data_IF_679467012202
#
_entry.id   IF_679467012202
#
_cell.length_a   1.000
_cell.length_b   1.000
_cell.length_c   1.000
_cell.angle_alpha   90.00
_cell.angle_beta   90.00
_cell.angle_gamma   90.00
#
_symmetry.space_group_name_H-M   'P 1'
#
loop_
_entity.id
_entity.type
_entity.pdbx_description
1 polymer ?
#
# COMPACT_ATOMS: atom_id res chain seq x y z
N UNK A 1 -43.95 -14.26 -15.50
CA UNK A 1 -42.32 -13.96 -16.36
C UNK A 1 -41.57 -14.68 -16.47
N UNK A 2 -40.99 -15.18 -17.73
CA UNK A 2 -39.95 -16.04 -17.75
C UNK A 2 -38.53 -15.01 -17.27
N UNK A 3 -38.01 -14.74 -15.85
CA UNK A 3 -36.75 -14.18 -15.51
C UNK A 3 -35.70 -15.20 -16.14
N UNK A 4 -35.12 -14.61 -16.99
CA UNK A 4 -33.81 -15.08 -17.75
C UNK A 4 -32.56 -15.48 -16.70
N UNK A 5 -32.39 -14.41 -15.79
CA UNK A 5 -31.64 -14.64 -15.07
C UNK A 5 -32.49 -14.36 -13.61
N UNK A 6 -31.51 -14.65 -12.39
CA UNK A 6 -31.79 -14.92 -11.26
C UNK A 6 -30.86 -13.69 -10.45
N UNK A 7 -30.12 -13.34 -11.14
CA UNK A 7 -29.26 -11.91 -9.82
C UNK A 7 -28.47 -11.51 -11.54
N UNK A 8 -28.69 -9.72 -10.71
CA UNK A 8 -28.39 -8.59 -11.64
C UNK A 8 -26.88 -8.20 -10.85
N UNK A 9 -25.05 -8.20 -11.76
CA UNK A 9 -24.50 -7.24 -11.29
C UNK A 9 -23.54 -6.78 -11.84
N UNK A 10 -23.53 -5.66 -11.75
CA UNK A 10 -23.07 -4.15 -12.30
C UNK A 10 -21.63 -4.00 -11.47
N UNK A 11 -21.23 -3.69 -12.99
CA UNK A 11 -18.93 -4.19 -12.63
C UNK A 11 -18.88 -5.80 -12.77
N UNK A 12 -17.87 -5.75 -13.59
CA UNK A 12 -16.73 -6.76 -13.80
C UNK A 12 -15.36 -7.07 -13.43
N UNK A 13 -15.35 -5.39 -12.31
CA UNK A 13 -13.85 -5.65 -11.52
C UNK A 13 -14.12 -6.84 -10.50
N UNK A 14 -12.87 -6.99 -9.30
CA UNK A 14 -12.92 -7.99 -8.71
C UNK A 14 -13.61 -8.72 -7.95
N UNK A 15 -14.18 -7.59 -7.26
CA UNK A 15 -15.53 -7.43 -6.75
C UNK A 15 -16.86 -7.88 -7.22
N UNK A 16 -17.23 -7.80 -8.33
CA UNK A 16 -18.41 -7.87 -9.13
C UNK A 16 -18.03 -9.33 -9.75
N UNK A 17 -17.08 -9.60 -10.13
CA UNK A 17 -16.21 -11.65 -10.38
C UNK A 17 -16.75 -12.18 -9.44
N UNK A 18 -16.12 -12.16 -8.34
CA UNK A 18 -16.21 -12.79 -7.42
C UNK A 18 -17.69 -12.90 -7.09
N UNK A 19 -18.31 -11.72 -6.64
CA UNK A 19 -20.08 -11.98 -6.19
C UNK A 19 -20.95 -12.99 -7.34
N UNK A 20 -20.50 -12.40 -8.55
CA UNK A 20 -20.99 -12.97 -9.82
C UNK A 20 -20.89 -14.64 -9.57
N UNK A 21 -19.72 -15.11 -9.46
CA UNK A 21 -18.79 -16.70 -9.10
C UNK A 21 -20.01 -17.45 -8.10
N UNK A 22 -19.46 -16.64 -6.84
CA UNK A 22 -20.01 -16.89 -5.72
C UNK A 22 -21.86 -17.26 -5.84
N UNK A 23 -22.17 -16.44 -6.16
CA UNK A 23 -23.77 -16.66 -6.24
C UNK A 23 -23.79 -17.76 -7.71
N UNK A 24 -23.24 -18.11 -8.51
CA UNK A 24 -23.77 -18.88 -9.43
C UNK A 24 -22.81 -20.42 -8.71
N UNK A 25 -21.94 -20.65 -8.61
CA UNK A 25 -21.07 -21.74 -8.17
C UNK A 25 -22.03 -22.05 -6.86
N UNK A 26 -22.05 -21.36 -5.71
CA UNK A 26 -22.35 -21.68 -4.44
C UNK A 26 -24.16 -21.53 -4.17
N UNK A 27 -24.52 -20.58 -5.06
CA UNK A 27 -26.05 -20.12 -4.74
C UNK A 27 -27.10 -20.86 -6.02
N UNK A 28 -26.48 -21.31 -7.49
CA UNK A 28 -26.79 -22.41 -7.80
C UNK A 28 -27.60 -21.49 -8.96
N UNK A 29 -27.64 -19.82 -8.96
CA UNK A 29 -28.06 -18.70 -9.56
C UNK A 29 -27.53 -18.47 -10.77
N UNK A 30 -28.54 -18.30 -12.27
CA UNK A 30 -27.96 -17.50 -13.49
C UNK A 30 -27.78 -16.29 -12.89
N UNK A 31 -26.53 -15.46 -12.96
CA UNK A 31 -26.44 -14.15 -13.42
C UNK A 31 -25.73 -13.61 -14.57
N UNK A 32 -26.43 -12.53 -14.79
CA UNK A 32 -26.02 -11.49 -15.79
C UNK A 32 -25.07 -10.34 -15.24
N UNK A 33 -24.24 -10.43 -15.56
CA UNK A 33 -22.90 -9.20 -15.20
C UNK A 33 -22.99 -8.35 -16.25
N UNK A 34 -22.76 -7.13 -16.03
CA UNK A 34 -22.98 -5.85 -16.96
C UNK A 34 -22.05 -5.01 -16.59
N UNK A 35 -20.96 -5.01 -17.43
CA UNK A 35 -19.56 -3.86 -17.54
C UNK A 35 -19.70 -2.79 -18.54
N UNK A 36 -19.45 -1.86 -17.67
CA UNK A 36 -19.56 -0.56 -18.80
C UNK A 36 -18.45 -0.34 -19.99
N UNK A 37 -17.06 -0.91 -19.15
CA UNK A 37 -16.07 -0.75 -20.53
C UNK A 37 -16.07 -1.99 -21.24
N UNK A 38 -14.84 -2.24 -21.95
CA UNK A 38 -14.81 -3.16 -22.99
C UNK A 38 -13.80 -4.14 -22.80
N UNK A 39 -13.91 -3.88 -21.11
CA UNK A 39 -12.62 -5.21 -20.62
C UNK A 39 -13.85 -5.60 -19.76
N UNK A 40 -13.14 -6.77 -18.33
CA UNK A 40 -13.44 -7.30 -17.46
C UNK A 40 -12.20 -7.03 -16.95
N UNK A 41 -12.33 -7.28 -15.62
CA UNK A 41 -10.77 -6.97 -14.57
C UNK A 41 -11.17 -6.24 -13.72
N UNK A 42 -11.82 -4.94 -14.17
CA UNK A 42 -11.99 -3.58 -13.25
C UNK A 42 -10.59 -3.19 -13.56
N UNK A 43 -10.25 -2.32 -12.32
CA UNK A 43 -9.12 -1.38 -12.03
C UNK A 43 -7.55 -2.54 -12.41
N UNK A 44 -8.20 -4.23 -12.21
CA UNK A 44 -6.75 -4.63 -12.35
C UNK A 44 -7.00 -5.57 -13.74
N UNK A 45 -6.95 -4.33 -14.65
CA UNK A 45 -6.75 -5.05 -15.83
C UNK A 45 -5.59 -4.63 -16.36
N UNK A 46 -5.11 -5.73 -17.06
CA UNK A 46 -3.56 -5.66 -17.64
C UNK A 46 -3.85 -5.78 -19.92
N UNK A 47 -3.12 -5.03 -20.24
CA UNK A 47 -2.99 -5.28 -21.57
C UNK A 47 -1.92 -5.10 -22.31
N UNK A 48 -1.41 -5.57 -23.51
CA UNK A 48 -0.52 -5.26 -24.45
C UNK A 48 -0.74 -4.25 -24.72
N UNK A 49 0.88 -2.79 -24.60
CA UNK A 49 0.57 -2.27 -25.64
C UNK A 49 1.07 -1.81 -27.01
N UNK A 50 1.52 -1.18 -27.72
CA UNK A 50 1.49 -1.44 -29.38
C UNK A 50 3.00 -1.93 -29.25
N UNK A 51 4.05 -1.85 -28.55
CA UNK A 51 5.13 -2.39 -28.61
C UNK A 51 5.02 -4.45 -27.87
N UNK A 52 3.84 -4.49 -27.43
CA UNK A 52 3.83 -5.39 -27.55
C UNK A 52 4.49 -6.20 -25.60
N UNK A 53 4.37 -4.69 -24.96
CA UNK A 53 5.04 -4.93 -23.74
C UNK A 53 3.69 -5.12 -23.19
N UNK A 54 3.28 -5.77 -21.69
CA UNK A 54 2.20 -6.17 -21.02
C UNK A 54 2.30 -4.95 -20.13
N UNK A 55 1.41 -4.18 -19.29
CA UNK A 55 1.39 -2.96 -19.19
C UNK A 55 0.22 -2.85 -17.88
N UNK A 56 0.26 -2.40 -17.02
CA UNK A 56 -0.96 -2.04 -16.24
C UNK A 56 -1.87 -0.88 -16.85
N UNK A 57 -3.44 -1.24 -17.48
CA UNK A 57 -3.78 0.06 -17.46
C UNK A 57 -4.13 0.96 -17.16
N UNK A 58 -4.22 0.82 -15.58
CA UNK A 58 -5.03 1.67 -14.24
C UNK A 58 -3.94 1.90 -13.28
N UNK A 59 -2.67 2.02 -14.08
CA UNK A 59 -1.75 1.86 -13.02
C UNK A 59 -1.29 0.31 -11.97
N UNK A 60 -0.13 0.51 -11.43
CA UNK A 60 0.35 -0.90 -10.58
C UNK A 60 -0.71 -1.21 -9.65
N UNK A 61 -0.99 -2.15 -9.93
CA UNK A 61 -1.57 -3.26 -8.51
C UNK A 61 -1.17 -4.80 -8.44
N UNK A 62 -0.35 -4.41 -6.76
CA UNK A 62 0.38 -5.35 -6.56
C UNK A 62 -1.26 -6.22 -5.69
N UNK A 63 -0.90 -6.95 -5.65
CA UNK A 63 -1.76 -8.30 -4.79
C UNK A 63 -0.74 -8.36 -3.34
N UNK A 64 -1.42 -8.22 -2.30
CA UNK A 64 -0.85 -8.45 -1.09
C UNK A 64 -1.81 -8.78 -0.55
N UNK A 65 -1.73 -9.88 0.79
CA UNK A 65 -2.59 -9.95 1.99
C UNK A 65 -1.98 -10.84 2.88
N UNK A 66 -3.06 -10.90 4.25
CA UNK A 66 -2.37 -11.57 5.46
C UNK A 66 -3.64 -12.73 5.97
N UNK A 67 -4.54 -12.63 4.07
CA UNK A 67 -5.06 -13.82 4.28
C UNK A 67 -5.22 -14.96 4.07
N UNK A 68 -4.78 -15.88 4.09
CA UNK A 68 -4.85 -17.47 3.33
C UNK A 68 -6.48 -17.89 2.83
N UNK A 69 -7.45 -17.48 3.18
CA UNK A 69 -8.34 -17.86 2.34
C UNK A 69 -9.00 -17.20 1.35
N UNK A 70 -8.19 -15.79 1.25
CA UNK A 70 -8.09 -14.74 -0.13
C UNK A 70 -6.88 -15.11 -1.11
N UNK A 71 -5.91 -15.50 -0.59
CA UNK A 71 -4.94 -16.31 -1.22
C UNK A 71 -5.28 -17.57 -2.00
N UNK A 72 -5.82 -18.46 -1.10
CA UNK A 72 -6.31 -19.47 -1.30
C UNK A 72 -7.10 -19.53 -2.48
N UNK A 73 -8.23 -18.49 -2.25
CA UNK A 73 -9.54 -18.81 -3.42
C UNK A 73 -8.96 -18.15 -4.56
N UNK A 74 -8.28 -17.03 -4.71
CA UNK A 74 -7.69 -16.33 -5.90
C UNK A 74 -6.74 -17.01 -6.68
N UNK A 75 -5.72 -17.63 -5.66
CA UNK A 75 -5.02 -18.86 -6.83
C UNK A 75 -5.77 -20.35 -7.08
N UNK A 76 -6.80 -19.96 -7.38
CA UNK A 76 -7.96 -21.50 -8.09
C UNK A 76 -7.59 -20.37 -9.73
N UNK A 77 -7.11 -19.64 -10.29
CA UNK A 77 -7.77 -18.04 -11.14
C UNK A 77 -6.01 -17.87 -11.89
N UNK A 78 -5.45 -17.99 -11.50
CA UNK A 78 -3.92 -17.39 -11.67
C UNK A 78 -2.78 -18.24 -10.80
N UNK A 79 -1.71 -18.03 -11.66
CA UNK A 79 -0.43 -18.36 -10.90
C UNK A 79 0.01 -16.98 -10.88
N UNK A 80 0.20 -17.15 -9.55
CA UNK A 80 1.51 -15.82 -8.76
C UNK A 80 2.52 -15.40 -9.53
N UNK A 81 3.00 -14.70 -9.48
CA UNK A 81 4.51 -14.34 -9.51
C UNK A 81 5.18 -13.28 -8.55
N UNK A 82 6.38 -13.91 -7.96
CA UNK A 82 6.20 -13.53 -6.25
C UNK A 82 7.20 -11.95 -7.05
N UNK A 83 6.51 -10.97 -5.84
CA UNK A 83 7.49 -9.57 -6.54
C UNK A 83 7.59 -8.77 -4.85
N UNK A 84 8.84 -8.29 -4.65
CA UNK A 84 8.69 -7.54 -3.30
C UNK A 84 8.68 -6.18 -3.90
N UNK A 85 7.96 -5.57 -3.15
CA UNK A 85 7.27 -3.71 -3.57
C UNK A 85 8.79 -3.09 -3.21
N UNK A 86 9.46 -2.46 -3.23
CA UNK A 86 10.25 -1.46 -2.81
C UNK A 86 10.07 0.16 -3.55
N UNK A 87 9.65 0.67 -2.41
CA UNK A 87 9.62 2.53 -2.39
C UNK A 87 10.80 3.14 -2.13
N UNK A 88 11.13 4.42 -2.62
CA UNK A 88 12.53 5.13 -2.22
C UNK A 88 12.06 6.58 -2.29
N UNK A 89 12.12 6.70 -0.94
CA UNK A 89 11.56 8.34 -0.89
C UNK A 89 12.72 9.03 -2.20
N UNK A 90 12.91 10.03 -2.75
CA UNK A 90 14.50 10.98 -3.08
C UNK A 90 14.35 12.35 -3.41
N UNK A 91 15.03 12.76 -1.92
CA UNK A 91 14.77 14.03 -1.44
C UNK A 91 16.07 14.92 -1.89
N UNK A 92 15.96 16.25 -2.39
CA UNK A 92 17.48 17.17 -2.37
C UNK A 92 18.01 17.15 -1.11
N UNK A 93 19.49 17.00 -0.82
CA UNK A 93 20.07 17.09 -0.39
C UNK A 93 21.51 17.81 -0.68
N UNK A 94 21.32 19.21 -0.67
CA UNK A 94 22.34 20.16 -1.52
C UNK A 94 22.15 19.97 -2.49
N UNK A 95 23.94 20.04 -3.16
CA UNK A 95 23.96 19.45 -4.51
C UNK A 95 23.44 18.24 -5.24
N UNK A 96 23.53 17.54 -3.80
CA UNK A 96 22.99 16.10 -4.40
C UNK A 96 21.32 15.11 -3.96
N UNK A 97 21.66 14.11 -3.94
CA UNK A 97 19.86 13.70 -3.07
C UNK A 97 20.16 12.53 -2.55
N UNK A 98 19.38 12.60 -1.37
CA UNK A 98 19.01 11.45 -0.20
C UNK A 98 18.12 10.80 -0.87
N UNK A 99 18.44 9.54 -0.77
CA UNK A 99 17.74 8.09 -1.08
C UNK A 99 16.98 7.23 0.08
N UNK A 100 16.02 7.12 0.36
CA UNK A 100 16.20 5.58 1.57
C UNK A 100 14.53 5.18 1.31
N UNK A 101 14.52 3.57 2.01
CA UNK A 101 13.30 3.50 1.72
C UNK A 101 11.93 3.56 2.45
N UNK A 102 10.71 3.87 2.11
CA UNK A 102 9.66 4.20 2.28
C UNK A 102 8.64 2.69 2.67
N UNK A 103 7.96 2.28 3.73
CA UNK A 103 7.65 2.84 5.04
C UNK A 103 9.12 3.82 5.60
N UNK A 104 9.23 4.99 6.14
CA UNK A 104 10.45 5.00 6.68
C UNK A 104 10.85 4.24 7.63
N UNK A 105 12.15 3.22 7.94
CA UNK A 105 12.17 2.54 8.40
C UNK A 105 13.95 3.08 9.03
N UNK A 106 14.42 1.69 9.81
CA UNK A 106 15.43 2.00 10.60
C UNK A 106 16.42 2.14 9.55
N UNK A 107 16.62 1.45 8.50
CA UNK A 107 17.71 1.84 7.36
C UNK A 107 17.41 2.94 7.07
N UNK A 108 16.62 3.79 6.62
CA UNK A 108 15.97 5.64 6.34
C UNK A 108 16.47 6.09 7.44
N UNK A 109 16.10 5.63 8.72
CA UNK A 109 17.54 6.48 9.61
C UNK A 109 18.90 6.67 9.21
N UNK A 110 19.53 5.30 9.11
CA UNK A 110 20.58 4.95 9.13
C UNK A 110 20.83 6.02 7.96
N UNK A 111 19.93 6.58 7.01
CA UNK A 111 20.74 7.12 5.83
C UNK A 111 20.47 8.76 5.74
N UNK A 112 19.13 9.03 6.68
CA UNK A 112 18.75 10.55 6.76
C UNK A 112 19.75 11.12 7.85
N UNK A 113 20.61 10.47 8.93
CA UNK A 113 21.15 10.57 9.69
C UNK A 113 22.40 10.39 9.68
N UNK A 114 23.18 11.43 10.65
CA UNK A 114 24.85 10.98 11.19
C UNK A 114 24.73 9.58 12.24
N UNK A 115 25.51 8.60 11.96
CA UNK A 115 25.69 7.25 12.66
C UNK A 115 25.34 7.59 13.87
N UNK A 116 25.94 8.06 14.58
CA UNK A 116 25.83 8.37 16.21
C UNK A 116 24.33 8.76 16.29
N UNK A 117 23.62 9.75 16.08
CA UNK A 117 22.06 10.41 15.90
C UNK A 117 21.88 9.30 15.74
N UNK A 118 21.54 8.67 14.74
CA UNK A 118 20.64 7.43 13.84
C UNK A 118 20.64 6.14 14.79
N UNK A 119 21.47 5.96 15.77
CA UNK A 119 21.75 5.18 16.79
C UNK A 119 20.64 5.37 17.76
N UNK A 120 21.87 6.26 18.67
CA UNK A 120 20.50 6.77 19.33
C UNK A 120 19.14 6.98 19.19
N UNK A 121 18.64 7.40 17.94
CA UNK A 121 17.30 7.65 18.09
C UNK A 121 16.49 6.21 17.50
N UNK A 122 17.39 5.69 16.81
CA UNK A 122 16.41 3.69 16.66
C UNK A 122 16.77 3.51 18.18
N UNK A 123 17.63 3.55 19.15
CA UNK A 123 17.48 3.05 20.15
C UNK A 123 16.18 3.56 21.30
N UNK A 124 16.15 4.72 21.21
CA UNK A 124 15.03 5.56 21.84
C UNK A 124 13.80 5.04 21.49
N UNK A 125 13.53 4.90 19.74
CA UNK A 125 12.49 4.29 18.90
C UNK A 125 11.94 2.70 19.75
N UNK A 126 13.21 2.32 19.40
CA UNK A 126 12.95 0.37 19.94
C UNK A 126 12.44 0.55 21.59
N UNK A 127 12.80 0.99 22.37
CA UNK A 127 12.95 1.22 23.60
C UNK A 127 11.40 1.84 23.80
N UNK A 128 10.64 2.76 23.57
CA UNK A 128 9.74 3.14 23.63
C UNK A 128 8.42 2.35 22.86
N UNK A 129 8.62 1.55 22.04
CA UNK A 129 7.47 1.18 21.24
C UNK A 129 7.85 -0.68 20.52
N UNK A 130 9.16 -0.88 21.03
CA UNK A 130 9.55 -2.32 20.47
C UNK A 130 9.54 -2.61 18.65
N UNK A 131 10.68 -3.42 18.76
CA UNK A 131 11.34 -3.86 17.79
C UNK A 131 9.92 -4.43 16.50
N UNK A 132 9.98 -4.54 15.39
CA UNK A 132 8.78 -5.22 14.44
C UNK A 132 7.44 -4.28 14.65
N UNK A 133 7.83 -2.70 15.17
CA UNK A 133 6.29 -2.11 15.06
C UNK A 133 6.11 -1.30 14.36
N UNK A 134 4.72 -0.88 13.89
CA UNK A 134 4.21 0.09 13.00
C UNK A 134 4.00 1.38 13.65
N UNK A 135 4.60 2.37 14.09
CA UNK A 135 3.82 3.65 14.74
C UNK A 135 3.64 4.56 13.19
N UNK A 136 2.31 5.24 13.75
CA UNK A 136 1.53 6.41 12.75
C UNK A 136 2.52 7.54 13.02
N UNK A 137 2.39 8.02 11.98
CA UNK A 137 3.40 9.15 12.13
C UNK A 137 2.59 10.48 13.05
N UNK A 138 1.34 10.27 13.23
CA UNK A 138 0.53 11.37 13.97
C UNK A 138 0.86 10.86 15.73
N UNK A 139 1.15 9.32 16.00
CA UNK A 139 1.21 9.16 17.20
C UNK A 139 2.69 9.32 17.56
N UNK A 140 3.37 9.43 16.84
CA UNK A 140 5.03 9.81 16.83
C UNK A 140 5.55 10.83 17.54
N UNK A 141 4.67 11.80 16.67
CA UNK A 141 4.97 13.31 16.44
C UNK A 141 4.06 14.10 18.29
N UNK A 142 3.39 13.07 18.58
CA UNK A 142 2.69 13.45 19.96
C UNK A 142 3.79 12.82 21.30
N UNK A 143 4.96 12.38 21.08
CA UNK A 143 5.43 11.30 21.73
C UNK A 143 6.15 12.67 22.86
N UNK A 144 6.20 12.35 23.61
CA UNK A 144 6.99 13.53 24.96
C UNK A 144 8.50 13.34 25.07
N UNK A 145 9.10 12.44 24.42
CA UNK A 145 10.30 12.89 23.59
C UNK A 145 10.48 13.94 22.72
N UNK A 146 11.34 14.96 23.19
CA UNK A 146 11.30 16.21 22.28
C UNK A 146 12.32 15.58 20.81
N UNK A 147 13.26 14.35 20.90
CA UNK A 147 13.84 13.73 19.86
C UNK A 147 13.22 13.33 19.05
N UNK A 148 12.68 12.50 19.36
CA UNK A 148 11.20 11.79 19.00
C UNK A 148 10.30 12.33 18.16
N UNK A 149 10.05 13.58 19.07
CA UNK A 149 8.87 14.11 17.99
C UNK A 149 9.61 14.89 17.05
N UNK A 150 10.97 15.51 17.19
CA UNK A 150 11.53 16.13 15.82
C UNK A 150 12.07 15.09 14.95
N UNK A 151 12.10 14.21 15.42
CA UNK A 151 12.17 12.88 14.43
C UNK A 151 10.73 12.92 13.69
N UNK A 152 9.97 13.04 14.29
CA UNK A 152 8.77 12.87 13.64
C UNK A 152 8.30 13.86 12.51
N UNK A 153 8.41 15.33 13.07
CA UNK A 153 9.01 16.11 12.22
C UNK A 153 9.36 16.21 11.12
N UNK A 154 10.48 15.64 11.36
CA UNK A 154 11.56 15.56 10.10
C UNK A 154 10.63 14.67 8.81
N UNK A 155 10.19 13.68 9.56
CA UNK A 155 10.10 12.25 8.66
C UNK A 155 8.40 13.33 8.09
N UNK A 156 7.32 13.60 8.57
CA UNK A 156 6.37 14.28 8.15
C UNK A 156 6.55 15.39 7.26
N UNK A 157 7.56 16.06 7.45
CA UNK A 157 7.51 17.02 6.29
C UNK A 157 8.23 16.65 5.32
N UNK A 158 8.82 15.68 5.35
CA UNK A 158 9.83 15.51 4.04
C UNK A 158 9.01 14.20 2.80
N UNK A 159 8.34 13.29 3.89
CA UNK A 159 7.73 11.94 3.46
C UNK A 159 6.20 12.03 2.88
N UNK A 160 5.37 12.64 4.33
CA UNK A 160 4.37 12.74 4.26
C UNK A 160 3.60 13.57 4.02
N UNK A 161 4.16 14.65 4.14
CA UNK A 161 2.99 16.03 3.09
C UNK A 161 3.31 16.11 1.94
N UNK A 162 4.84 16.00 1.49
CA UNK A 162 5.16 15.91 0.13
C UNK A 162 3.95 15.08 -0.86
N UNK A 163 3.75 13.62 -0.22
CA UNK A 163 3.07 12.52 -0.73
C UNK A 163 1.70 12.75 -0.82
N UNK A 164 1.33 12.99 0.78
CA UNK A 164 -0.16 13.65 0.65
C UNK A 164 -0.70 14.58 -0.22
N UNK A 165 0.24 15.51 -0.09
CA UNK A 165 -0.35 16.83 -1.34
C UNK A 165 -0.05 16.30 -2.94
N UNK A 166 0.86 15.28 -3.12
CA UNK A 166 0.61 14.73 -4.86
C UNK A 166 -0.53 14.48 -4.67
N UNK A 167 -0.77 13.02 -3.76
CA UNK A 167 -1.55 12.09 -4.38
C UNK A 167 -3.32 12.41 -4.03
N UNK A 168 -3.34 13.45 -3.14
CA UNK A 168 -4.77 14.09 -2.53
C UNK A 168 -5.16 15.12 -2.89
N UNK A 169 -4.05 15.90 -3.35
CA UNK A 169 -4.16 17.91 -2.79
C UNK A 169 -4.19 18.35 -1.99
N UNK A 170 -4.12 17.42 -0.87
CA UNK A 170 -4.74 18.06 0.90
C UNK A 170 -3.82 17.79 1.71
N UNK A 171 -3.43 18.31 2.88
CA UNK A 171 -2.32 17.71 4.39
C UNK A 171 -2.85 16.75 4.24
N UNK A 172 -2.08 15.96 5.47
CA UNK A 172 -2.03 14.92 5.88
C UNK A 172 -3.38 14.84 7.27
N UNK A 173 -3.32 16.44 7.82
CA UNK A 173 -4.10 17.06 8.44
C UNK A 173 -5.33 16.96 8.61
N UNK A 174 -5.86 16.96 7.07
CA UNK A 174 -7.15 17.61 6.31
C UNK A 174 -8.01 15.83 5.80
N UNK A 175 -7.07 15.10 5.77
CA UNK A 175 -7.37 14.05 5.62
C UNK A 175 -7.58 12.57 6.55
N UNK A 176 -8.19 11.86 6.62
CA UNK A 176 -9.23 10.77 7.39
C UNK A 176 -7.78 10.01 7.55
N UNK A 177 -7.59 10.22 9.47
CA UNK A 177 -6.37 9.38 9.85
C UNK A 177 -5.80 8.18 9.43
N UNK A 178 -7.05 7.15 9.25
CA UNK A 178 -6.44 5.98 8.53
C UNK A 178 -5.85 5.92 7.26
N UNK A 179 -5.90 7.23 6.58
CA UNK A 179 -5.24 7.24 5.48
C UNK A 179 -3.83 7.58 5.23
N UNK A 180 -3.45 8.26 6.37
CA UNK A 180 -2.32 8.65 7.02
C UNK A 180 -1.25 6.98 7.57
N UNK A 181 -1.91 6.66 8.22
CA UNK A 181 -1.61 5.59 9.12
C UNK A 181 -1.56 4.06 8.07
N UNK A 182 -1.58 4.20 6.61
CA UNK A 182 -1.65 3.23 5.76
C UNK A 182 0.19 3.21 5.72
N UNK A 183 0.87 4.65 6.17
CA UNK A 183 2.53 4.42 5.42
C UNK A 183 2.74 4.84 7.17
N UNK A 184 2.99 3.59 8.20
CA UNK A 184 3.76 4.09 8.92
C UNK A 184 5.26 3.72 8.90
N UNK A 185 6.01 4.83 10.38
CA UNK A 185 7.54 4.23 10.61
C UNK A 185 7.54 3.19 11.09
N UNK A 186 8.05 2.62 10.49
CA UNK A 186 8.42 0.74 10.52
C UNK A 186 9.77 0.59 11.45
N UNK A 187 9.85 0.13 12.66
CA UNK A 187 11.08 -0.39 13.58
C UNK A 187 11.31 -1.28 13.13
N UNK A 188 12.26 -1.66 11.78
CA UNK A 188 12.33 -2.75 11.64
C UNK A 188 13.45 -2.84 10.66
N UNK A 189 14.31 -3.70 9.93
CA UNK A 189 14.85 -3.72 8.82
C UNK A 189 14.46 -3.94 7.46
N UNK A 190 13.58 -4.28 7.62
CA UNK A 190 12.72 -4.75 6.17
C UNK A 190 12.25 -3.26 5.28
N UNK A 191 12.61 -3.75 3.94
CA UNK A 191 12.19 -2.38 3.32
C UNK A 191 11.50 -2.65 2.28
N UNK A 192 10.79 -4.01 2.50
CA UNK A 192 9.52 -4.02 2.00
C UNK A 192 7.94 -2.91 2.19
N UNK A 193 7.69 -2.23 0.75
CA UNK A 193 6.75 -1.22 0.88
C UNK A 193 5.70 -2.29 2.17
N UNK A 194 5.02 -3.56 1.11
CA UNK A 194 4.15 -4.76 1.64
C UNK A 194 4.94 -5.53 2.70
N UNK A 195 4.76 -5.84 3.94
CA UNK A 195 5.16 -7.13 4.52
C UNK A 195 3.97 -8.41 4.74
N UNK A 196 2.69 -8.17 4.17
CA UNK A 196 1.78 -9.16 4.12
C UNK A 196 2.38 -10.57 3.71
N UNK A 197 2.23 -11.57 4.52
CA UNK A 197 2.49 -12.99 3.90
C UNK A 197 2.38 -13.80 2.50
N UNK A 198 1.44 -13.15 1.81
CA UNK A 198 1.40 -13.07 0.62
C UNK A 198 1.92 -11.75 -0.30
#
# INVERSE_FOLDING_TARGET
MNHQYDCLVIGAGLAGSVAARELAERGGKRVLVLERRNHVGGNAYDCFDEAGVLIHQYGPHIFHTNSTRVFDYLSRFTRWRPYEHQVVANLPDGDGRLEYPVPFNLVSLRAAFPPEKARALAEKLVSAYGMEKKVTILELRQNPDPELSALADYVYGHVFVRYTMKQWGQTPEEIDPNTTARVPVFLSEDCRYFQDAY
#
